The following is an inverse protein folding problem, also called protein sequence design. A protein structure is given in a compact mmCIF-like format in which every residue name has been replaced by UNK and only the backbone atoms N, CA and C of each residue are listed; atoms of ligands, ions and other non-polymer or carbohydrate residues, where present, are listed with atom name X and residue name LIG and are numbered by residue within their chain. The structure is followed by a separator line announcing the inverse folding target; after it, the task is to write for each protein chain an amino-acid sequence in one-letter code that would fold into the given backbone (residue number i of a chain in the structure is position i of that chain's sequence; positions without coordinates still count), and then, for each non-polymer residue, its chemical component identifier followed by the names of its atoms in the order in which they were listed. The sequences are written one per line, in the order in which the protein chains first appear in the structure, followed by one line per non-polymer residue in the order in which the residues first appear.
data_IF_941879229073
#
_entry.id   IF_941879229073
#
_cell.length_a   1.000
_cell.length_b   1.000
_cell.length_c   1.000
_cell.angle_alpha   90.00
_cell.angle_beta   90.00
_cell.angle_gamma   90.00
#
_symmetry.space_group_name_H-M   'P 1'
#
loop_
_entity.id
_entity.type
_entity.pdbx_description
1 polymer ?
#
# COMPACT_ATOMS: atom_id res chain seq x y z
N UNK A 1 -24.78 -16.40 8.38
CA UNK A 1 -23.72 -16.07 7.43
C UNK A 1 -24.03 -15.04 6.28
N UNK A 2 -23.71 -14.03 6.14
CA UNK A 2 -23.90 -13.38 4.91
C UNK A 2 -24.07 -14.17 3.56
N UNK A 3 -25.34 -14.35 3.20
CA UNK A 3 -24.94 -15.08 1.59
C UNK A 3 -24.06 -14.14 0.61
N UNK A 4 -23.97 -14.69 -0.49
CA UNK A 4 -22.35 -14.03 -1.18
C UNK A 4 -22.10 -12.38 -0.96
N UNK A 5 -21.42 -12.68 -0.33
CA UNK A 5 -20.86 -10.90 -0.02
C UNK A 5 -20.02 -10.30 -0.77
N UNK A 6 -20.58 -9.32 -1.45
CA UNK A 6 -20.27 -8.92 -2.95
C UNK A 6 -19.34 -8.21 -2.35
N UNK A 7 -19.16 -7.36 -0.71
CA UNK A 7 -18.08 -6.77 -0.27
C UNK A 7 -16.59 -6.87 -0.48
N UNK A 8 -16.61 -8.47 -0.85
CA UNK A 8 -14.57 -9.41 -0.86
C UNK A 8 -14.16 -9.46 -0.10
N UNK A 9 -14.68 -9.22 1.50
CA UNK A 9 -14.42 -9.91 2.64
C UNK A 9 -14.79 -11.47 3.04
N UNK A 10 -15.09 -11.90 2.60
CA UNK A 10 -14.85 -13.55 2.66
C UNK A 10 -14.19 -14.48 3.47
N UNK A 11 -14.78 -15.33 3.63
CA UNK A 11 -13.83 -16.69 4.77
C UNK A 11 -12.49 -16.98 3.23
N UNK A 12 -12.64 -16.23 2.20
CA UNK A 12 -11.76 -16.38 1.01
C UNK A 12 -10.53 -15.20 1.32
N UNK A 13 -10.97 -14.21 1.94
CA UNK A 13 -9.74 -12.97 2.02
C UNK A 13 -9.10 -13.16 3.34
N UNK A 14 -10.05 -13.12 4.36
CA UNK A 14 -9.23 -12.99 5.70
C UNK A 14 -8.27 -11.67 6.33
N UNK A 15 -8.43 -10.44 5.68
CA UNK A 15 -7.58 -9.58 6.17
C UNK A 15 -7.39 -9.31 8.09
N UNK A 16 -6.03 -9.10 8.10
CA UNK A 16 -5.59 -9.30 9.64
C UNK A 16 -5.09 -7.28 9.32
N UNK A 17 -5.59 -6.83 10.68
CA UNK A 17 -5.84 -5.84 11.27
C UNK A 17 -5.59 -5.63 12.59
N UNK A 18 -5.45 -4.25 13.37
CA UNK A 18 -5.77 -4.22 15.16
C UNK A 18 -6.30 -3.71 14.85
N UNK A 19 -7.11 -3.67 15.85
CA UNK A 19 -8.05 -3.07 16.68
C UNK A 19 -8.38 -2.76 17.63
N UNK A 20 -9.32 -2.07 18.17
CA UNK A 20 -9.68 -1.24 19.81
C UNK A 20 -11.14 -1.41 19.95
N UNK A 21 -11.99 -1.54 21.14
CA UNK A 21 -13.03 -0.82 21.39
C UNK A 21 -12.56 0.45 22.39
N UNK A 22 -13.71 1.67 22.58
CA UNK A 22 -13.48 2.14 23.61
C UNK A 22 -12.93 1.69 24.88
N UNK A 23 -11.88 2.84 25.47
CA UNK A 23 -11.12 2.18 26.75
C UNK A 23 -10.70 0.96 27.12
N UNK A 24 -10.34 0.06 25.50
CA UNK A 24 -9.93 -1.27 25.51
C UNK A 24 -8.29 -1.29 24.71
N UNK A 25 -7.54 -2.08 25.16
CA UNK A 25 -6.32 -2.56 24.30
C UNK A 25 -6.20 -2.78 22.94
N UNK A 26 -5.83 -2.07 21.97
CA UNK A 26 -5.09 -2.85 20.88
C UNK A 26 -4.89 -4.19 20.71
N UNK A 27 -5.72 -5.18 19.71
CA UNK A 27 -5.28 -6.62 19.56
C UNK A 27 -5.45 -6.50 18.03
N UNK A 28 -5.47 -7.76 17.66
CA UNK A 28 -5.06 -8.70 16.37
C UNK A 28 -6.69 -8.83 16.34
N UNK A 29 -7.48 -8.59 14.69
CA UNK A 29 -8.65 -9.50 14.37
C UNK A 29 -8.10 -9.57 13.16
N UNK A 30 -9.26 -10.36 12.40
CA UNK A 30 -9.48 -10.59 10.87
C UNK A 30 -10.87 -9.87 10.81
N UNK A 31 -10.87 -9.61 9.03
CA UNK A 31 -12.03 -9.14 8.62
C UNK A 31 -13.19 -10.03 8.03
N UNK A 32 -14.72 -9.48 8.38
CA UNK A 32 -15.15 -11.02 7.94
C UNK A 32 -16.38 -9.70 7.40
N UNK A 33 -16.98 -9.71 6.09
CA UNK A 33 -18.05 -8.52 6.02
C UNK A 33 -17.70 -7.39 6.72
N UNK A 34 -18.74 -6.80 7.44
CA UNK A 34 -18.96 -5.55 8.35
C UNK A 34 -18.30 -5.78 9.89
N UNK A 35 -18.02 -6.71 10.17
CA UNK A 35 -17.24 -7.20 11.22
C UNK A 35 -15.79 -7.33 11.43
N UNK A 36 -15.13 -7.57 12.58
CA UNK A 36 -13.78 -8.18 12.97
C UNK A 36 -13.95 -9.09 13.96
N UNK A 37 -13.44 -10.41 13.49
CA UNK A 37 -13.67 -11.33 14.37
C UNK A 37 -12.08 -11.63 15.39
N UNK A 38 -12.37 -10.95 16.66
CA UNK A 38 -11.47 -11.16 17.56
C UNK A 38 -10.55 -12.63 17.51
N UNK A 39 -8.94 -12.23 17.40
CA UNK A 39 -8.56 -13.22 17.31
C UNK A 39 -7.83 -14.21 19.15
N UNK A 40 -7.65 -13.95 19.82
CA UNK A 40 -7.21 -14.18 20.71
C UNK A 40 -7.70 -14.75 21.63
N UNK A 41 -9.07 -14.57 21.82
CA UNK A 41 -10.27 -15.42 22.13
C UNK A 41 -10.50 -16.57 21.76
N UNK A 42 -10.65 -16.17 20.63
CA UNK A 42 -11.33 -17.21 19.14
C UNK A 42 -9.89 -18.77 19.09
N UNK A 43 -8.98 -18.34 19.00
CA UNK A 43 -7.72 -19.38 19.05
C UNK A 43 -7.30 -19.57 20.24
N UNK A 44 -7.24 -18.64 21.74
CA UNK A 44 -6.46 -18.91 23.03
C UNK A 44 -5.20 -19.00 22.49
N UNK A 45 -4.87 -17.99 21.90
CA UNK A 45 -3.69 -17.67 21.53
C UNK A 45 -2.70 -16.29 22.04
N UNK A 46 -1.93 -15.66 22.65
CA UNK A 46 -2.09 -14.40 23.57
C UNK A 46 -1.33 -13.79 22.25
N UNK A 47 -0.84 -14.61 21.82
CA UNK A 47 0.13 -13.68 20.25
C UNK A 47 -0.89 -12.50 19.56
N UNK A 48 -2.00 -12.83 19.65
CA UNK A 48 -2.87 -11.82 19.38
C UNK A 48 -3.75 -11.05 19.63
N UNK A 49 -3.14 -11.15 21.26
CA UNK A 49 -3.81 -9.83 22.34
C UNK A 49 -2.77 -8.59 21.86
N UNK A 50 -1.60 -9.01 21.21
CA UNK A 50 -0.40 -7.80 20.81
C UNK A 50 -1.76 -6.48 20.28
N UNK A 51 -1.20 -5.16 20.27
CA UNK A 51 -1.42 -4.20 19.14
C UNK A 51 -0.89 -4.21 17.75
N UNK A 52 -0.06 -5.01 17.61
CA UNK A 52 0.69 -5.21 16.03
C UNK A 52 0.60 -6.35 15.93
N UNK A 53 1.07 -6.62 14.73
CA UNK A 53 0.66 -7.72 14.27
C UNK A 53 2.06 -8.34 14.15
N UNK A 54 3.12 -7.50 14.39
CA UNK A 54 4.81 -7.99 14.27
C UNK A 54 5.11 -9.64 14.85
N UNK A 55 4.14 -9.66 16.23
CA UNK A 55 4.66 -10.90 16.92
C UNK A 55 4.19 -12.14 16.09
N UNK A 56 2.95 -12.04 15.47
CA UNK A 56 2.26 -13.34 15.11
C UNK A 56 3.15 -13.41 13.40
N UNK A 57 3.26 -12.48 12.57
CA UNK A 57 3.72 -12.84 11.15
C UNK A 57 5.55 -13.08 11.56
N UNK A 58 6.70 -12.55 12.67
CA UNK A 58 7.05 -13.29 12.82
C UNK A 58 7.55 -14.68 13.04
N UNK A 59 6.55 -15.98 13.36
CA UNK A 59 6.11 -16.79 13.39
C UNK A 59 6.70 -17.90 12.16
N UNK A 60 6.68 -17.13 10.72
CA UNK A 60 6.88 -17.70 9.64
C UNK A 60 5.58 -18.27 9.29
N UNK A 61 6.07 -18.61 8.04
CA UNK A 61 4.57 -18.68 6.96
C UNK A 61 3.97 -19.94 6.85
N UNK A 62 4.66 -21.29 7.84
CA UNK A 62 3.40 -22.11 8.14
C UNK A 62 2.31 -21.53 9.60
N UNK A 63 2.90 -20.93 10.32
CA UNK A 63 2.10 -20.43 11.70
C UNK A 63 0.73 -19.76 10.43
N UNK A 64 1.44 -18.86 9.30
CA UNK A 64 0.27 -18.50 8.85
C UNK A 64 -0.76 -19.08 8.29
N UNK A 65 -0.10 -19.86 7.41
CA UNK A 65 -1.16 -20.83 6.84
C UNK A 65 -1.84 -21.57 7.92
N UNK A 66 -1.58 -21.88 8.51
CA UNK A 66 -2.19 -23.22 9.70
C UNK A 66 -3.23 -22.08 10.60
N UNK A 67 -2.59 -20.92 11.01
CA UNK A 67 -3.99 -19.88 11.46
C UNK A 67 -5.34 -19.52 10.99
N UNK A 68 -4.69 -19.20 9.56
CA UNK A 68 -5.74 -18.84 8.12
C UNK A 68 -6.88 -19.90 8.12
N UNK A 69 -6.26 -21.20 8.03
CA UNK A 69 -6.75 -22.41 7.76
C UNK A 69 -7.71 -22.77 8.77
N UNK A 70 -7.62 -22.81 9.93
CA UNK A 70 -7.78 -22.94 11.70
C UNK A 70 -9.13 -21.87 11.43
N UNK A 71 -9.01 -20.42 11.22
CA UNK A 71 -10.42 -19.36 10.79
C UNK A 71 -11.18 -19.51 9.65
N UNK A 72 -10.25 -19.78 8.96
CA UNK A 72 -11.37 -20.61 7.27
C UNK A 72 -12.17 -21.49 8.01
N UNK A 73 -11.95 -23.26 8.85
CA UNK A 73 -13.00 -23.58 9.15
C UNK A 73 -13.42 -23.63 10.57
N UNK A 74 -13.62 -22.62 11.59
CA UNK A 74 -13.97 -21.75 12.35
C UNK A 74 -15.63 -21.14 11.65
N UNK A 75 -15.13 -20.47 10.72
CA UNK A 75 -16.02 -19.59 9.79
C UNK A 75 -16.79 -20.31 8.54
N UNK A 76 -16.76 -21.61 8.51
CA UNK A 76 -17.53 -22.87 7.57
C UNK A 76 -18.67 -22.95 7.79
N UNK A 77 -19.77 -22.19 7.03
CA UNK A 77 -20.90 -22.78 7.26
C UNK A 77 -21.66 -23.73 6.70
N UNK A 78 -20.58 -24.96 6.08
CA UNK A 78 -21.11 -26.39 5.69
C UNK A 78 -20.29 -27.21 6.43
N UNK A 79 -19.64 -27.05 7.48
CA UNK A 79 -19.18 -27.68 8.58
C UNK A 79 -19.89 -27.91 9.33
N UNK A 80 -19.80 -29.73 9.60
CA UNK A 80 -20.71 -30.06 10.83
C UNK A 80 -21.16 -29.66 11.88
N UNK A 81 -19.89 -28.71 12.41
CA UNK A 81 -19.96 -28.32 13.76
C UNK A 81 -19.98 -26.71 13.35
N UNK A 82 -20.79 -25.99 12.39
CA UNK A 82 -20.85 -25.07 11.77
C UNK A 82 -21.79 -24.05 12.65
N UNK A 83 -22.79 -24.67 13.60
CA UNK A 83 -24.04 -24.10 14.29
C UNK A 83 -23.43 -24.23 15.65
N UNK A 84 -22.54 -24.56 16.42
CA UNK A 84 -21.54 -24.90 17.34
C UNK A 84 -20.65 -23.57 17.39
N UNK A 85 -19.70 -23.44 16.21
CA UNK A 85 -18.77 -22.71 16.23
C UNK A 85 -19.76 -21.38 16.10
N UNK A 86 -20.53 -21.11 15.30
CA UNK A 86 -21.34 -19.58 15.17
C UNK A 86 -21.37 -18.96 16.64
N UNK A 87 -22.14 -20.28 17.57
CA UNK A 87 -22.29 -19.69 18.87
C UNK A 87 -21.00 -19.30 19.68
N UNK A 88 -19.93 -19.98 19.47
CA UNK A 88 -18.83 -19.69 19.92
C UNK A 88 -18.01 -18.20 19.19
N UNK A 89 -18.42 -18.29 17.64
CA UNK A 89 -17.53 -17.03 17.48
C UNK A 89 -18.39 -15.56 17.53
N UNK A 90 -20.04 -16.17 17.85
CA UNK A 90 -20.58 -14.90 17.77
C UNK A 90 -20.02 -13.93 19.21
N UNK A 91 -19.79 -13.79 20.09
CA UNK A 91 -19.65 -12.93 21.46
C UNK A 91 -18.27 -11.98 20.70
N UNK A 92 -17.39 -12.52 19.66
CA UNK A 92 -15.76 -12.46 19.45
C UNK A 92 -15.89 -11.81 17.76
N UNK A 93 -17.35 -11.29 17.43
CA UNK A 93 -17.43 -10.87 16.41
C UNK A 93 -18.23 -9.43 16.67
N UNK A 94 -17.40 -8.53 16.50
CA UNK A 94 -17.75 -6.69 16.68
C UNK A 94 -17.67 -5.89 14.93
N UNK A 95 -18.81 -5.73 15.17
CA UNK A 95 -19.02 -4.44 14.24
C UNK A 95 -17.65 -3.78 13.66
N UNK A 96 -17.80 -3.06 12.36
CA UNK A 96 -16.55 -2.55 12.25
C UNK A 96 -16.60 -1.02 12.57
N UNK A 97 -18.08 -0.05 12.94
CA UNK A 97 -18.62 0.77 13.00
C UNK A 97 -17.99 0.90 14.64
N UNK A 98 -18.38 -0.03 15.72
CA UNK A 98 -17.89 0.18 16.73
C UNK A 98 -16.07 -0.15 17.26
N UNK A 99 -14.97 0.06 16.26
CA UNK A 99 -14.33 -0.42 16.82
C UNK A 99 -13.38 0.87 15.88
N UNK A 100 -12.33 1.51 16.46
CA UNK A 100 -11.12 2.31 16.20
C UNK A 100 -10.08 1.20 15.59
N UNK A 101 -9.78 1.46 14.24
CA UNK A 101 -8.66 0.91 13.57
C UNK A 101 -7.51 1.37 13.92
N UNK A 102 -6.06 0.41 13.82
CA UNK A 102 -4.79 1.00 14.47
C UNK A 102 -3.84 0.24 13.12
N UNK A 103 -2.88 1.18 13.35
CA UNK A 103 -1.22 0.77 12.04
C UNK A 103 -1.14 -0.67 12.62
N UNK A 104 -0.97 -1.72 11.59
CA UNK A 104 -1.24 -3.23 11.16
C UNK A 104 -0.04 -3.63 12.05
N UNK A 105 0.73 -3.06 11.72
CA UNK A 105 2.32 -3.58 12.29
C UNK A 105 3.16 -2.00 12.76
N UNK A 106 4.22 -2.36 13.61
CA UNK A 106 5.07 -1.83 13.61
C UNK A 106 6.34 -1.37 12.77
N UNK A 107 6.28 -0.52 11.88
CA UNK A 107 6.92 -0.66 10.92
C UNK A 107 8.59 0.09 11.40
N UNK A 108 9.23 -1.14 10.45
CA UNK A 108 10.82 -1.18 11.21
C UNK A 108 11.85 -0.36 10.59
N UNK A 109 11.05 -0.66 8.98
CA UNK A 109 11.43 -0.13 7.82
C UNK A 109 10.79 0.48 7.11
N UNK A 110 10.75 1.01 5.83
CA UNK A 110 10.26 1.69 4.78
C UNK A 110 11.16 1.51 3.55
N UNK A 111 10.84 1.08 2.73
CA UNK A 111 11.21 1.45 1.45
C UNK A 111 10.43 1.68 0.01
N UNK A 112 10.59 2.59 -0.49
CA UNK A 112 9.72 2.67 -1.72
C UNK A 112 10.54 2.79 -3.25
N UNK A 113 9.66 2.20 -4.03
CA UNK A 113 10.72 1.36 -5.19
C UNK A 113 9.58 2.63 -5.83
N UNK A 114 9.80 2.76 -7.59
CA UNK A 114 9.64 3.22 -8.97
C UNK A 114 9.62 1.95 -9.86
N UNK A 115 8.28 0.74 -10.07
CA UNK A 115 8.21 -0.18 -10.63
C UNK A 115 7.12 0.71 -11.60
N UNK A 116 6.50 1.12 -11.94
CA UNK A 116 5.81 1.25 -13.13
C UNK A 116 6.64 2.11 -14.51
N UNK A 117 6.07 1.15 -15.30
CA UNK A 117 6.85 1.70 -16.36
C UNK A 117 6.44 3.17 -16.94
N UNK A 118 4.95 3.18 -16.92
CA UNK A 118 3.96 4.20 -17.30
C UNK A 118 4.64 5.55 -16.26
N UNK A 119 4.31 5.34 -15.14
CA UNK A 119 4.98 6.88 -14.27
C UNK A 119 5.91 6.81 -14.46
N UNK A 120 6.94 6.34 -14.53
CA UNK A 120 8.35 6.54 -14.68
C UNK A 120 8.65 6.92 -15.86
N UNK A 121 8.31 7.08 -17.07
CA UNK A 121 7.95 7.49 -18.37
C UNK A 121 7.62 8.99 -18.64
N UNK A 122 6.06 9.23 -17.95
CA UNK A 122 5.54 10.40 -17.38
C UNK A 122 6.26 11.55 -16.94
N UNK A 123 6.48 10.74 -15.78
CA UNK A 123 7.87 11.82 -14.76
C UNK A 123 8.81 12.36 -15.84
N UNK A 124 9.64 11.54 -16.40
CA UNK A 124 10.49 11.36 -17.22
C UNK A 124 10.41 12.61 -18.31
N UNK A 125 9.22 12.37 -18.99
CA UNK A 125 9.15 13.64 -20.26
C UNK A 125 8.24 14.76 -19.31
N UNK A 126 7.61 14.99 -18.30
CA UNK A 126 7.40 16.31 -17.95
C UNK A 126 8.43 16.97 -17.06
N UNK A 127 9.54 16.17 -16.15
CA UNK A 127 10.75 16.72 -15.61
C UNK A 127 12.05 16.86 -16.16
N UNK A 128 12.02 16.29 -17.73
CA UNK A 128 13.27 16.15 -18.54
C UNK A 128 12.77 15.74 -20.03
N UNK A 129 12.18 16.87 -20.19
CA UNK A 129 11.34 16.74 -21.60
C UNK A 129 12.39 16.40 -22.81
N UNK A 130 13.51 17.31 -22.66
CA UNK A 130 14.96 16.97 -23.73
C UNK A 130 15.41 15.91 -23.77
N UNK A 131 15.44 14.99 -22.79
CA UNK A 131 16.10 13.49 -22.58
C UNK A 131 15.66 12.57 -22.63
N UNK A 132 16.16 11.65 -22.57
CA UNK A 132 15.75 9.97 -22.67
C UNK A 132 14.92 9.98 -21.11
N UNK A 133 13.48 9.78 -21.24
CA UNK A 133 12.41 9.71 -19.91
C UNK A 133 12.89 8.56 -18.93
N UNK A 134 13.36 7.47 -18.93
CA UNK A 134 13.71 6.78 -18.53
C UNK A 134 15.21 7.11 -18.40
N UNK A 135 16.01 6.96 -17.08
CA UNK A 135 17.42 6.50 -16.89
C UNK A 135 17.73 5.42 -17.18
N UNK A 136 19.50 5.52 -17.73
CA UNK A 136 19.82 4.17 -17.94
C UNK A 136 19.68 2.59 -17.51
N UNK A 137 19.61 2.70 -15.60
CA UNK A 137 19.59 1.87 -14.85
C UNK A 137 18.07 1.48 -14.69
N UNK A 138 17.12 2.36 -14.75
CA UNK A 138 16.10 1.84 -14.67
C UNK A 138 15.36 0.52 -14.91
N UNK A 139 15.64 0.28 -16.71
CA UNK A 139 15.54 -1.36 -17.17
C UNK A 139 16.22 -2.11 -16.44
N UNK A 140 17.25 -1.92 -15.76
CA UNK A 140 17.88 -3.17 -15.10
C UNK A 140 18.25 -3.45 -13.87
N UNK A 141 17.10 -2.67 -12.97
CA UNK A 141 16.83 -2.86 -11.71
C UNK A 141 16.05 -1.69 -11.13
N UNK A 142 15.01 -2.41 -10.23
CA UNK A 142 14.04 -1.69 -9.50
C UNK A 142 14.43 -0.47 -9.06
N UNK A 143 14.13 1.04 -9.32
CA UNK A 143 14.65 1.69 -8.55
C UNK A 143 14.09 2.44 -6.97
N UNK A 144 14.72 2.44 -6.02
CA UNK A 144 13.82 2.51 -4.69
C UNK A 144 14.87 3.73 -4.06
N UNK A 145 14.59 3.61 -2.84
CA UNK A 145 14.65 4.84 -1.71
C UNK A 145 14.48 4.40 -0.51
N UNK A 146 14.90 4.50 0.23
CA UNK A 146 14.46 4.52 2.29
C UNK A 146 13.52 5.63 2.16
N UNK A 147 12.31 5.58 2.78
CA UNK A 147 11.70 6.83 2.94
C UNK A 147 11.25 6.68 4.31
N UNK A 148 10.68 7.39 4.70
CA UNK A 148 10.33 7.99 6.61
C UNK A 148 9.69 6.83 7.03
N UNK A 149 9.63 5.62 7.61
CA UNK A 149 8.94 4.55 8.66
C UNK A 149 8.11 5.50 9.72
N UNK A 150 9.37 6.35 10.30
CA UNK A 150 8.26 6.95 11.50
C UNK A 150 6.92 8.43 10.84
N UNK A 151 6.87 8.26 9.49
CA UNK A 151 5.76 9.01 9.19
C UNK A 151 4.47 8.04 8.40
N UNK A 152 4.79 6.67 8.61
CA UNK A 152 3.49 5.83 8.25
C UNK A 152 2.53 5.80 9.21
N UNK A 153 1.40 6.02 8.32
CA UNK A 153 0.36 6.46 9.37
C UNK A 153 -1.43 5.45 8.76
N UNK A 154 -1.87 5.03 9.64
CA UNK A 154 -2.92 4.30 9.60
C UNK A 154 -3.98 5.37 8.59
N UNK A 155 -4.64 4.93 7.45
CA UNK A 155 -5.85 4.89 7.05
C UNK A 155 -6.93 5.49 7.66
N UNK A 156 -7.31 6.87 7.39
CA UNK A 156 -8.30 7.88 8.23
C UNK A 156 -7.53 9.00 8.58
N UNK A 157 -6.10 8.76 9.11
CA UNK A 157 -4.97 9.94 9.33
C UNK A 157 -5.41 11.61 8.73
N UNK A 158 -5.87 12.40 9.52
CA UNK A 158 -5.45 13.86 8.50
C UNK A 158 -4.34 13.79 8.18
N UNK A 159 -3.92 14.45 7.00
CA UNK A 159 -2.18 15.11 6.36
C UNK A 159 -2.78 16.77 6.24
N UNK A 160 -1.78 16.70 7.20
CA UNK A 160 -1.38 18.13 7.03
C UNK A 160 -0.38 18.60 6.08
N UNK A 161 -0.74 19.59 5.25
CA UNK A 161 0.07 20.36 3.96
C UNK A 161 1.81 20.45 5.07
N UNK A 162 2.22 19.80 4.04
CA UNK A 162 3.90 20.26 4.45
C UNK A 162 4.51 21.31 4.18
N UNK A 163 4.98 21.62 5.15
CA UNK A 163 6.32 23.28 4.54
C UNK A 163 7.44 22.99 3.86
N UNK A 164 8.05 23.61 3.17
CA UNK A 164 9.73 23.33 2.24
C UNK A 164 9.86 24.20 1.74
N UNK A 165 11.43 24.52 1.43
CA UNK A 165 12.11 25.32 0.39
C UNK A 165 11.62 24.79 -0.87
N UNK A 166 11.16 25.78 -1.89
CA UNK A 166 10.36 25.49 -3.27
C UNK A 166 11.44 26.05 -4.05
N UNK A 167 11.15 25.76 -5.72
CA UNK A 167 12.69 27.08 -6.75
C UNK A 167 11.70 28.06 -6.21
N UNK A 168 12.61 29.02 -7.02
CA UNK A 168 12.19 30.54 -6.89
C UNK A 168 11.04 30.94 -7.70
N UNK A 169 10.51 31.78 -7.44
CA UNK A 169 9.40 32.30 -8.14
C UNK A 169 9.51 32.87 -9.52
N UNK A 170 9.20 33.17 -10.43
CA UNK A 170 9.60 33.20 -11.64
C UNK A 170 10.49 34.72 -11.61
N UNK A 171 11.48 34.32 -11.95
CA UNK A 171 11.73 36.34 -11.78
C UNK A 171 12.95 36.46 -10.80
N UNK A 172 12.84 35.66 -9.31
CA UNK A 172 13.09 35.38 -8.41
C UNK A 172 14.79 34.37 -8.61
N UNK A 173 15.64 35.14 -7.62
CA UNK A 173 17.42 34.29 -7.41
C UNK A 173 17.08 33.09 -6.20
N UNK A 174 16.00 33.28 -5.13
CA UNK A 174 16.17 32.65 -3.97
C UNK A 174 15.15 31.88 -4.03
N UNK A 175 15.06 30.30 -3.78
CA UNK A 175 13.87 29.77 -3.16
C UNK A 175 13.19 30.49 -2.50
N UNK A 176 12.02 29.81 -2.76
CA UNK A 176 10.94 30.36 -1.51
C UNK A 176 10.49 29.16 -0.22
N UNK A 177 10.21 29.61 0.64
CA UNK A 177 9.79 28.92 1.86
C UNK A 177 8.40 28.88 1.72
N UNK A 178 7.05 28.37 2.26
CA UNK A 178 6.11 28.18 2.56
C UNK A 178 5.35 26.49 2.53
N UNK A 179 4.22 26.60 2.52
CA UNK A 179 3.15 25.64 2.39
C UNK A 179 3.52 24.85 1.13
N UNK A 180 3.82 23.35 0.43
CA UNK A 180 3.38 23.13 -0.67
C UNK A 180 2.24 23.87 -1.18
N UNK A 181 2.30 24.15 -2.58
CA UNK A 181 1.31 24.20 -3.54
C UNK A 181 0.80 23.42 -4.32
N UNK A 182 1.94 21.73 -4.99
CA UNK A 182 1.40 20.95 -5.61
C UNK A 182 1.46 19.68 -4.73
N UNK A 183 0.27 19.64 -3.95
CA UNK A 183 -0.22 18.10 -3.06
C UNK A 183 -0.06 17.48 -3.92
N UNK A 184 -0.03 16.06 -3.97
CA UNK A 184 -0.13 14.65 -4.52
C UNK A 184 -0.40 13.72 -3.75
N UNK A 185 -0.95 12.23 -4.41
CA UNK A 185 -1.13 11.22 -4.01
C UNK A 185 0.31 10.26 -4.95
N UNK A 186 0.48 9.20 -4.78
CA UNK A 186 0.61 8.18 -5.12
C UNK A 186 0.24 6.86 -4.49
N UNK A 187 -0.69 6.76 -5.33
CA UNK A 187 -1.79 5.07 -5.24
C UNK A 187 -0.73 3.64 -5.38
N UNK A 188 -0.53 3.06 -4.06
CA UNK A 188 1.11 1.89 -4.44
C UNK A 188 0.35 0.84 -3.61
N UNK A 189 0.66 -0.17 -4.14
CA UNK A 189 0.62 -1.29 -3.25
C UNK A 189 1.78 -1.61 -1.99
N UNK A 190 1.81 -1.54 -0.85
CA UNK A 190 2.81 -2.31 0.07
C UNK A 190 3.33 -3.95 0.63
N UNK A 191 3.90 -4.33 0.72
CA UNK A 191 4.24 -5.46 0.97
C UNK A 191 4.80 -5.72 2.61
N UNK A 192 4.18 -6.15 3.53
CA UNK A 192 4.70 -6.48 4.31
C UNK A 192 5.33 -7.69 5.15
N UNK A 193 6.81 -7.51 5.73
CA UNK A 193 7.40 -8.53 5.72
C UNK A 193 7.52 -9.10 7.02
N UNK A 194 7.09 -10.36 7.43
CA UNK A 194 7.36 -11.42 8.38
C UNK A 194 8.21 -11.78 8.86
N UNK A 195 8.77 -12.53 7.48
CA UNK A 195 10.03 -13.47 8.56
C UNK A 195 11.24 -12.57 7.94
N UNK A 196 12.42 -12.16 9.20
CA UNK A 196 13.14 -11.96 8.78
C UNK A 196 14.66 -12.24 7.93
N UNK A 197 15.44 -12.18 7.82
CA UNK A 197 16.63 -12.17 7.19
C UNK A 197 18.04 -11.95 8.45
N UNK A 198 19.05 -12.83 8.12
CA UNK A 198 20.43 -12.11 8.59
C UNK A 198 21.24 -11.10 8.08
N UNK A 199 21.66 -10.54 8.86
CA UNK A 199 22.49 -9.54 8.28
C UNK A 199 23.84 -10.24 7.32
N UNK A 200 24.43 -10.12 6.38
CA UNK A 200 25.23 -10.95 5.17
C UNK A 200 23.75 -11.47 4.26
N UNK A 201 23.14 -12.03 4.75
CA UNK A 201 21.97 -13.26 4.33
C UNK A 201 20.72 -12.47 3.29
N UNK A 202 20.71 -12.77 2.07
CA UNK A 202 19.97 -11.88 1.03
C UNK A 202 18.64 -12.88 0.71
N UNK A 203 17.36 -12.70 0.56
CA UNK A 203 16.51 -13.38 1.01
C UNK A 203 16.23 -14.05 0.52
N UNK A 204 15.54 -15.35 0.74
CA UNK A 204 15.20 -16.22 -0.70
C UNK A 204 13.67 -16.33 -1.06
N UNK A 205 12.48 -17.29 -1.20
CA UNK A 205 11.92 -16.84 -1.72
C UNK A 205 10.57 -15.86 -0.92
N UNK A 206 10.40 -15.15 -1.76
CA UNK A 206 9.62 -14.29 -1.63
C UNK A 206 8.67 -14.51 -0.55
N UNK A 207 7.62 -15.34 -0.85
CA UNK A 207 6.57 -16.17 -0.01
C UNK A 207 6.90 -16.43 1.24
N UNK A 208 8.10 -16.94 1.36
CA UNK A 208 8.62 -17.05 3.16
C UNK A 208 9.48 -16.29 3.46
N UNK A 209 9.13 -15.14 3.13
CA UNK A 209 9.60 -13.02 3.93
C UNK A 209 8.35 -12.73 3.87
N UNK A 210 7.50 -12.05 2.89
CA UNK A 210 6.44 -11.30 2.79
C UNK A 210 4.91 -12.31 3.42
N UNK A 211 4.88 -11.66 4.11
CA UNK A 211 3.14 -11.95 4.79
C UNK A 211 2.04 -11.75 4.00
N UNK A 212 1.91 -10.45 3.39
CA UNK A 212 0.72 -9.62 2.86
C UNK A 212 0.80 -8.60 2.38
N UNK A 213 0.31 -8.01 1.99
CA UNK A 213 0.22 -6.79 0.89
C UNK A 213 -1.24 -5.80 1.66
N UNK A 214 -0.92 -4.85 1.40
CA UNK A 214 -1.72 -3.52 1.82
C UNK A 214 -1.58 -2.29 1.08
N UNK A 215 -3.00 -1.52 0.99
CA UNK A 215 -2.91 -0.33 -0.28
C UNK A 215 -1.73 0.97 0.58
N UNK A 216 -1.64 1.09 -0.39
CA UNK A 216 -0.49 2.88 0.22
C UNK A 216 -0.54 3.51 -0.07
N UNK A 217 -0.88 4.95 0.29
CA UNK A 217 -0.83 5.97 -0.63
C UNK A 217 0.88 6.71 -0.42
N UNK A 218 1.73 7.12 -1.38
CA UNK A 218 2.42 7.56 -0.68
C UNK A 218 2.45 9.61 -0.77
N UNK A 219 2.32 10.28 0.20
CA UNK A 219 1.47 11.74 0.13
C UNK A 219 3.06 12.63 -0.48
N UNK A 220 2.47 13.31 -1.69
CA UNK A 220 3.48 14.02 -2.75
C UNK A 220 3.70 15.55 -2.83
N UNK A 221 4.51 15.86 -1.89
CA UNK A 221 4.80 17.43 -1.98
C UNK A 221 5.62 17.63 -3.56
N UNK A 222 5.04 17.97 -4.67
CA UNK A 222 5.98 17.55 -5.74
C UNK A 222 6.95 19.02 -6.06
N UNK A 223 6.30 20.45 -5.72
CA UNK A 223 7.37 21.41 -5.95
C UNK A 223 8.43 21.61 -4.57
N UNK A 224 8.12 20.74 -3.34
CA UNK A 224 9.41 20.51 -2.49
C UNK A 224 10.21 19.49 -3.26
N UNK A 225 9.93 18.06 -3.50
CA UNK A 225 10.34 16.92 -4.41
C UNK A 225 11.28 17.72 -5.68
N UNK A 226 10.92 18.30 -6.29
CA UNK A 226 11.46 19.16 -8.00
C UNK A 226 12.17 20.17 -7.28
N UNK A 227 12.77 20.55 -6.38
CA UNK A 227 13.56 21.15 -5.95
C UNK A 227 14.65 20.69 -4.89
N UNK A 228 14.66 19.57 -4.32
CA UNK A 228 15.33 18.76 -3.26
C UNK A 228 15.80 17.60 -3.75
N UNK A 229 15.47 16.58 -4.62
CA UNK A 229 15.48 15.19 -4.98
C UNK A 229 17.23 15.09 -5.66
N UNK A 230 17.49 16.35 -6.22
CA UNK A 230 18.94 15.96 -6.58
C UNK A 230 20.02 16.33 -5.93
N UNK A 231 21.05 15.89 -5.54
CA UNK A 231 21.66 14.60 -6.08
C UNK A 231 21.23 13.20 -5.38
N UNK A 232 20.66 12.99 -3.77
CA UNK A 232 20.41 11.93 -3.30
C UNK A 232 18.76 11.07 -3.49
N UNK A 233 17.64 11.87 -4.39
CA UNK A 233 16.90 11.44 -4.50
C UNK A 233 15.50 12.58 -3.59
N UNK A 234 14.25 11.74 -2.93
CA UNK A 234 13.46 12.77 -2.24
C UNK A 234 13.48 12.39 -0.90
N UNK A 235 12.80 13.68 -0.05
CA UNK A 235 13.58 14.00 0.78
C UNK A 235 12.15 14.53 1.78
N UNK A 236 11.81 15.62 2.45
CA UNK A 236 10.86 16.27 2.76
C UNK A 236 9.83 16.59 1.98
N UNK A 237 9.77 16.30 0.26
CA UNK A 237 9.43 16.12 -0.16
C UNK A 237 7.89 14.84 -0.29
N UNK A 238 8.52 14.05 0.20
CA UNK A 238 7.84 12.82 0.78
C UNK A 238 7.83 12.16 2.39
N UNK A 239 8.70 12.30 2.95
CA UNK A 239 8.61 12.24 4.35
C UNK A 239 7.90 12.91 5.46
N UNK A 240 6.70 13.95 5.12
CA UNK A 240 6.03 14.02 5.66
C UNK A 240 4.91 13.24 6.32
N UNK A 241 4.14 12.44 5.45
CA UNK A 241 2.99 11.34 5.72
C UNK A 241 3.44 10.22 4.48
N UNK A 242 3.18 8.96 5.11
CA UNK A 242 2.65 7.72 4.34
C UNK A 242 1.52 7.42 4.63
N UNK A 243 0.38 6.84 4.19
CA UNK A 243 -0.85 6.81 4.86
C UNK A 243 -1.17 4.72 4.36
N UNK A 244 -0.86 4.43 5.15
CA UNK A 244 -1.44 2.74 4.75
C UNK A 244 -2.61 2.22 5.29
N UNK A 245 -3.57 1.19 4.74
CA UNK A 245 -4.83 0.48 5.13
C UNK A 245 -4.15 -0.07 6.69
N UNK A 246 -5.44 -0.61 7.03
CA UNK A 246 -5.83 -1.00 8.25
C UNK A 246 -5.35 -2.28 8.22
N UNK A 247 -5.64 -2.98 7.30
CA UNK A 247 -5.84 -4.53 6.84
C UNK A 247 -4.86 -4.86 5.78
N UNK A 248 -4.19 -5.83 6.20
CA UNK A 248 -3.33 -6.55 5.53
C UNK A 248 -3.88 -7.87 4.89
N UNK A 249 -3.84 -7.87 3.66
CA UNK A 249 -4.75 -9.09 2.88
C UNK A 249 -3.50 -10.26 3.06
N UNK A 250 -3.43 -11.09 3.11
CA UNK A 250 -2.52 -12.59 3.08
C UNK A 250 -2.14 -12.52 1.98
N UNK A 251 -0.91 -13.34 1.66
CA UNK A 251 -0.33 -13.45 0.06
C UNK A 251 -1.26 -14.70 -0.75
N UNK A 252 -1.85 -15.46 0.57
CA UNK A 252 -2.48 -16.74 0.22
C UNK A 252 -3.95 -16.31 -0.33
N UNK A 253 -4.24 -15.36 0.01
CA UNK A 253 -5.98 -14.99 -0.38
C UNK A 253 -5.51 -14.44 -1.99
N UNK A 254 -4.55 -14.29 -2.67
CA UNK A 254 -4.54 -12.91 -3.55
C UNK A 254 -3.57 -14.85 -4.23
N UNK A 255 -3.66 -16.18 -4.23
CA UNK A 255 -3.26 -16.60 -4.78
C UNK A 255 -4.40 -17.05 -6.39
N UNK A 256 -5.52 -16.68 -6.54
CA UNK A 256 -6.07 -16.35 -7.80
C UNK A 256 -5.79 -15.57 -8.23
N UNK A 257 -4.96 -14.29 -8.36
CA UNK A 257 -4.59 -12.87 -8.36
C UNK A 257 -3.20 -13.54 -9.44
N UNK A 258 -2.65 -14.48 -8.90
CA UNK A 258 -0.97 -14.19 -9.48
C UNK A 258 -1.18 -14.37 -10.71
N UNK A 259 -0.43 -13.63 -11.53
CA UNK A 259 0.19 -13.79 -13.16
C UNK A 259 1.44 -13.69 -13.60
N UNK A 260 2.48 -13.94 -14.96
CA UNK A 260 3.45 -13.36 -15.25
C UNK A 260 3.54 -12.37 -14.93
N UNK A 261 4.17 -12.02 -14.73
CA UNK A 261 4.79 -10.28 -15.20
C UNK A 261 4.75 -10.05 -16.49
N UNK A 262 4.89 -8.55 -16.64
CA UNK A 262 5.57 -7.69 -17.84
C UNK A 262 6.15 -8.44 -18.21
N UNK A 263 6.53 -8.90 -19.77
CA UNK A 263 7.87 -9.35 -20.29
C UNK A 263 8.75 -7.80 -19.87
N UNK A 264 9.97 -8.47 -19.95
CA UNK A 264 11.15 -7.48 -19.32
C UNK A 264 11.89 -7.46 -20.70
N UNK A 265 12.73 -6.36 -21.04
CA UNK A 265 13.36 -5.85 -21.93
C UNK A 265 14.47 -5.05 -21.65
N UNK A 266 16.04 -4.90 -21.48
CA UNK A 266 16.61 -6.00 -22.03
C UNK A 266 16.31 -7.37 -20.73
N UNK A 267 16.47 -8.15 -20.63
CA UNK A 267 16.33 -9.70 -19.83
C UNK A 267 16.91 -9.54 -18.32
N UNK A 268 16.64 -9.70 -17.39
CA UNK A 268 16.97 -8.87 -16.36
C UNK A 268 18.31 -9.37 -16.34
N UNK A 269 19.52 -9.70 -14.98
CA UNK A 269 20.77 -10.03 -14.28
C UNK A 269 19.90 -11.19 -13.44
N UNK A 270 20.88 -12.21 -13.69
CA UNK A 270 20.16 -13.18 -12.78
C UNK A 270 19.69 -13.43 -11.24
N UNK A 271 20.31 -12.62 -10.69
CA UNK A 271 19.67 -12.40 -9.19
C UNK A 271 18.10 -11.64 -9.50
N UNK A 272 17.55 -11.02 -10.20
CA UNK A 272 16.38 -10.31 -10.60
C UNK A 272 15.59 -11.70 -11.23
N UNK A 273 16.33 -12.51 -11.91
CA UNK A 273 15.34 -13.47 -12.47
C UNK A 273 14.22 -13.90 -12.07
N UNK A 274 12.78 -14.02 -12.48
CA UNK A 274 11.82 -14.41 -12.00
C UNK A 274 11.41 -15.76 -11.93
N UNK A 275 11.62 -16.63 -10.89
CA UNK A 275 11.27 -17.68 -10.36
C UNK A 275 10.51 -18.37 -10.29
N UNK A 276 9.48 -17.67 -10.01
CA UNK A 276 7.83 -17.61 -9.76
C UNK A 276 6.81 -16.21 -10.25
N UNK A 277 5.90 -16.87 -10.30
CA UNK A 277 4.60 -15.55 -10.74
C UNK A 277 4.19 -15.10 -9.87
N UNK A 278 5.04 -13.37 -9.56
CA UNK A 278 4.42 -12.62 -8.84
C UNK A 278 3.98 -11.15 -9.11
N UNK A 279 3.33 -10.92 -10.51
CA UNK A 279 2.86 -10.51 -11.35
C UNK A 279 1.80 -10.68 -10.87
N UNK A 280 0.22 -9.24 -10.01
CA UNK A 280 -0.33 -9.65 -9.20
C UNK A 280 -2.01 -9.24 -10.18
N UNK A 281 -2.95 -9.56 -10.57
CA UNK A 281 -4.17 -8.83 -11.07
C UNK A 281 -5.06 -8.32 -10.12
N UNK A 282 -4.07 -7.18 -9.57
CA UNK A 282 -5.42 -6.37 -8.80
C UNK A 282 -5.56 -4.67 -9.34
N UNK A 283 -6.69 -4.18 -9.74
CA UNK A 283 -7.56 -3.35 -10.13
C UNK A 283 -7.92 -2.50 -8.63
N UNK A 284 -7.35 -1.19 -8.99
CA UNK A 284 -7.18 0.07 -7.91
C UNK A 284 -8.09 0.87 -8.25
N UNK A 285 -8.84 1.58 -7.44
CA UNK A 285 -9.79 2.86 -8.14
C UNK A 285 -9.14 4.40 -6.92
N UNK A 286 -8.84 5.10 -7.81
CA UNK A 286 -8.47 6.62 -6.63
C UNK A 286 -9.70 7.03 -6.84
N UNK A 287 -10.35 7.56 -5.55
CA UNK A 287 -11.29 8.85 -5.62
C UNK A 287 -11.21 9.92 -4.60
N UNK A 288 -11.34 10.97 -5.53
CA UNK A 288 -11.69 11.91 -4.77
C UNK A 288 -12.78 12.78 -4.45
N UNK A 289 -13.25 12.75 -3.16
CA UNK A 289 -14.05 13.44 -2.59
C UNK A 289 -15.48 12.43 -2.59
N UNK A 290 -15.17 10.97 -2.99
CA UNK A 290 -15.95 9.93 -3.32
C UNK A 290 -16.16 9.66 -4.84
N UNK A 291 -15.81 10.61 -5.59
CA UNK A 291 -15.85 10.17 -7.06
C UNK A 291 -14.61 9.78 -7.73
N UNK A 292 -14.65 8.30 -8.19
CA UNK A 292 -13.52 8.25 -9.24
C UNK A 292 -12.60 9.12 -9.99
N UNK A 293 -11.77 9.49 -9.97
CA UNK A 293 -11.14 9.78 -10.66
C UNK A 293 -9.84 9.41 -11.79
N UNK A 294 -9.57 7.47 -11.28
CA UNK A 294 -8.64 7.00 -12.14
C UNK A 294 -8.60 5.38 -11.68
N UNK A 295 -8.23 4.65 -12.63
CA UNK A 295 -8.11 3.21 -12.42
C UNK A 295 -7.05 2.58 -12.63
N UNK A 296 -6.28 2.79 -11.92
CA UNK A 296 -4.75 2.13 -12.11
C UNK A 296 -4.69 0.25 -11.94
N UNK A 297 -4.22 -0.49 -12.48
CA UNK A 297 -4.22 -1.53 -13.23
C UNK A 297 -2.44 -1.90 -12.63
N UNK A 298 -2.83 -2.54 -11.21
CA UNK A 298 -1.16 -3.42 -10.87
C UNK A 298 -0.70 -4.16 -11.33
N UNK A 299 -1.58 -4.77 -12.37
CA UNK A 299 -0.63 -5.97 -13.15
C UNK A 299 0.08 -5.35 -14.25
N UNK A 300 -0.23 -3.92 -14.68
CA UNK A 300 1.36 -3.50 -15.53
C UNK A 300 2.66 -3.06 -14.76
N UNK A 301 2.27 -3.71 -13.93
CA UNK A 301 3.69 -2.88 -13.03
C UNK A 301 4.93 -3.78 -13.75
N UNK A 302 5.93 -2.92 -14.13
CA UNK A 302 7.65 -3.75 -15.44
C UNK A 302 7.71 -4.27 -13.77
N UNK A 303 8.65 -4.19 -12.83
CA UNK A 303 9.23 -5.03 -11.94
C UNK A 303 8.08 -5.77 -10.96
N UNK A 304 8.36 -6.85 -10.78
CA UNK A 304 7.69 -7.34 -9.55
C UNK A 304 8.12 -7.70 -8.34
N UNK A 305 7.17 -7.64 -7.21
CA UNK A 305 7.85 -7.41 -6.24
C UNK A 305 8.54 -8.55 -5.47
N UNK A 306 8.54 -9.88 -5.90
CA UNK A 306 10.07 -10.70 -5.32
C UNK A 306 11.30 -10.04 -6.27
N UNK A 307 11.32 -9.65 -7.03
CA UNK A 307 12.49 -8.72 -7.85
C UNK A 307 12.47 -7.77 -6.59
N UNK A 308 11.91 -6.60 -6.62
CA UNK A 308 12.05 -5.68 -5.53
C UNK A 308 12.50 -6.35 -4.50
N UNK A 309 11.90 -7.28 -3.79
CA UNK A 309 12.60 -8.00 -2.28
C UNK A 309 14.29 -8.53 -2.53
N UNK A 310 14.59 -9.34 -3.49
CA UNK A 310 15.67 -9.42 -4.56
C UNK A 310 16.74 -8.41 -4.40
N UNK A 311 15.88 -7.10 -4.68
CA UNK A 311 17.00 -6.21 -5.10
C UNK A 311 17.33 -5.51 -4.09
N UNK A 312 16.55 -5.52 -3.04
CA UNK A 312 16.96 -4.55 -2.01
C UNK A 312 17.33 -5.34 -0.72
N UNK A 313 17.96 -6.89 -1.09
CA UNK A 313 18.66 -7.51 0.13
C UNK A 313 19.97 -8.32 -0.57
N UNK A 314 20.16 -8.42 -1.74
CA UNK A 314 21.00 -8.70 -2.75
C UNK A 314 22.36 -8.50 -1.90
N UNK A 315 22.69 -7.29 -1.69
CA UNK A 315 24.07 -6.82 -0.78
C UNK A 315 24.21 -7.00 0.53
N UNK A 316 23.09 -8.34 1.21
CA UNK A 316 23.33 -8.70 2.56
C UNK A 316 22.56 -7.83 3.55
N UNK A 317 22.01 -6.77 2.94
CA UNK A 317 21.12 -5.74 3.45
C UNK A 317 19.85 -6.56 4.70
N UNK A 318 19.49 -6.91 5.53
CA UNK A 318 18.60 -7.73 6.27
C UNK A 318 17.58 -7.13 6.13
N UNK A 319 16.50 -8.12 6.33
CA UNK A 319 14.85 -7.45 6.25
C UNK A 319 14.30 -7.68 8.10
N UNK A 320 13.67 -6.84 8.50
CA UNK A 320 12.90 -7.35 9.93
C UNK A 320 11.41 -7.49 9.49
N UNK A 321 11.00 -8.26 11.07
CA UNK A 321 9.67 -8.47 10.75
C UNK A 321 9.04 -6.92 11.22
N UNK A 322 8.07 -6.49 10.40
CA UNK A 322 7.49 -5.09 10.13
C UNK A 322 7.79 -4.38 9.21
N UNK A 323 9.06 -4.61 8.59
CA UNK A 323 9.56 -4.22 7.72
C UNK A 323 8.21 -3.87 6.55
N UNK A 324 8.06 -2.45 5.51
CA UNK A 324 7.17 -2.12 4.76
C UNK A 324 8.30 -1.79 3.32
N UNK A 325 7.77 -2.27 2.11
CA UNK A 325 8.19 -2.12 1.00
C UNK A 325 6.91 -2.04 -0.06
N UNK A 326 7.07 -0.78 -0.62
CA UNK A 326 5.78 -0.57 -1.55
C UNK A 326 6.56 -0.29 -2.97
N UNK A 327 5.51 -0.62 -4.27
CA UNK A 327 5.64 -0.71 -5.49
C UNK A 327 6.16 0.93 -6.18
N UNK A 328 5.95 2.21 -5.82
CA UNK A 328 5.78 2.98 -6.06
C UNK A 328 4.45 3.07 -6.65
N UNK A 329 4.50 4.21 -7.40
CA UNK A 329 2.69 4.61 -8.32
C UNK A 329 2.88 3.47 -8.79
N UNK A 330 1.23 2.95 -9.21
CA UNK A 330 0.74 2.06 -9.90
C UNK A 330 0.17 3.20 -11.00
N UNK A 331 0.59 2.59 -12.13
CA UNK A 331 0.19 3.82 -13.41
C UNK A 331 -0.15 2.80 -14.50
N UNK A 332 -1.00 2.71 -15.40
CA UNK A 332 -1.44 2.37 -16.41
C UNK A 332 -1.30 3.02 -17.79
N UNK A 333 -1.40 2.14 -19.21
CA UNK A 333 -0.81 2.96 -20.75
C UNK A 333 -2.02 3.58 -20.30
N UNK A 334 -2.96 3.89 -20.38
CA UNK A 334 -4.11 4.95 -20.49
C UNK A 334 -4.36 6.16 -19.34
N UNK A 335 -4.68 7.54 -19.67
CA UNK A 335 -5.04 8.44 -19.56
C UNK A 335 -5.75 8.22 -17.65
N UNK A 336 -6.49 7.37 -17.73
CA UNK A 336 -7.66 7.12 -17.26
C UNK A 336 -7.05 6.08 -15.92
N UNK A 337 -6.09 5.26 -16.22
CA UNK A 337 -5.22 4.78 -15.25
C UNK A 337 -3.66 5.14 -14.41
N UNK A 338 -3.59 6.42 -14.48
CA UNK A 338 -2.93 7.09 -13.88
C UNK A 338 -2.52 7.25 -12.47
N UNK A 339 -2.07 6.55 -11.76
CA UNK A 339 -2.03 6.72 -9.82
C UNK A 339 -1.46 8.27 -9.00
N UNK A 340 -1.50 9.16 -10.06
CA UNK A 340 -1.02 10.18 -8.89
C UNK A 340 -1.92 11.48 -10.23
N UNK A 341 -2.14 12.62 -8.80
CA UNK A 341 -2.57 13.67 -9.79
C UNK A 341 -1.26 14.28 -10.49
N UNK A 342 0.09 14.28 -10.26
CA UNK A 342 0.53 15.00 -11.43
C UNK A 342 0.79 14.35 -12.53
N UNK A 343 0.47 13.33 -13.05
CA UNK A 343 0.10 12.29 -14.19
C UNK A 343 -1.39 12.69 -14.50
N UNK A 344 -2.29 13.05 -13.66
CA UNK A 344 -3.25 12.87 -14.44
C UNK A 344 -4.46 14.29 -15.12
N UNK A 345 -3.20 15.33 -14.21
CA UNK A 345 -3.40 16.66 -14.68
C UNK A 345 -1.79 17.03 -15.88
N UNK A 346 -0.88 16.19 -15.94
CA UNK A 346 0.24 16.46 -16.63
C UNK A 346 0.93 17.85 -16.09
N UNK A 347 1.28 17.54 -14.72
CA UNK A 347 2.17 18.44 -13.93
C UNK A 347 1.09 19.67 -13.84
N UNK A 348 0.05 19.98 -13.66
CA UNK A 348 -1.49 20.78 -13.98
C UNK A 348 -1.61 21.90 -15.21
N UNK A 349 -1.11 20.97 -16.25
CA UNK A 349 -1.64 22.01 -17.61
C UNK A 349 -2.64 21.46 -17.97
N UNK A 350 -3.46 20.63 -17.63
CA UNK A 350 -5.00 19.70 -17.85
C UNK A 350 -5.23 19.30 -16.83
N UNK A 351 -6.73 20.60 -16.21
CA UNK A 351 -6.82 20.49 -14.46
C UNK A 351 -8.18 19.18 -15.31
N UNK A 352 -7.97 18.29 -14.11
CA UNK A 352 -9.03 17.25 -13.74
C UNK A 352 -10.38 18.06 -13.70
N UNK A 353 -11.48 17.32 -14.17
CA UNK A 353 -12.95 18.31 -13.76
C UNK A 353 -13.66 17.01 -12.93
N UNK A 354 -14.08 17.42 -11.85
CA UNK A 354 -14.89 16.88 -11.69
C UNK A 354 -16.59 16.46 -11.23
N UNK A 355 -17.08 15.89 -11.44
CA UNK A 355 -18.80 15.78 -11.37
C UNK A 355 -19.73 16.97 -11.23
N UNK A 356 -19.33 17.74 -9.75
CA UNK A 356 -19.74 18.88 -9.21
C UNK A 356 -19.43 20.36 -9.77
N UNK A 357 -18.29 20.10 -10.61
CA UNK A 357 -17.98 21.50 -12.14
C UNK A 357 -16.59 21.67 -11.18
N UNK A 358 -16.12 21.37 -9.89
CA UNK A 358 -14.71 21.60 -9.70
C UNK A 358 -13.73 21.39 -10.34
N UNK A 359 -12.80 21.96 -10.29
CA UNK A 359 -11.55 21.39 -11.28
C UNK A 359 -10.50 21.42 -10.34
N UNK A 360 -9.47 20.38 -10.74
CA UNK A 360 -8.12 20.10 -9.71
C UNK A 360 -7.13 20.10 -10.57
N UNK A 361 -5.98 20.82 -10.31
CA UNK A 361 -4.92 20.68 -10.72
C UNK A 361 -3.90 19.75 -9.56
N UNK A 362 -3.78 19.82 -8.46
CA UNK A 362 -3.15 19.09 -7.28
C UNK A 362 -4.65 19.05 -6.08
N UNK A 363 -4.06 18.88 -4.79
CA UNK A 363 -4.82 18.62 -4.07
C UNK A 363 -5.00 19.91 -3.19
N UNK A 364 -6.37 20.32 -2.56
CA UNK A 364 -6.43 21.54 -2.03
C UNK A 364 -6.70 21.27 -0.59
N UNK A 365 -6.74 21.99 0.49
CA UNK A 365 -7.25 21.73 2.00
C UNK A 365 -8.77 21.60 2.16
N UNK A 366 -8.85 20.27 2.61
CA UNK A 366 -10.15 19.65 2.90
C UNK A 366 -10.38 18.62 1.90
N UNK A 367 -9.50 18.49 0.76
CA UNK A 367 -9.99 17.30 -0.51
C UNK A 367 -9.57 15.87 0.25
N UNK A 368 -10.38 14.98 0.40
CA UNK A 368 -10.28 13.70 1.16
C UNK A 368 -10.19 12.59 -0.18
N UNK A 369 -9.10 12.08 -0.18
CA UNK A 369 -8.94 10.78 -1.20
C UNK A 369 -8.73 9.76 -0.90
N UNK A 370 -9.23 9.11 -1.62
CA UNK A 370 -9.48 7.63 -1.19
C UNK A 370 -8.87 6.50 -1.78
N UNK A 371 -7.98 5.06 -1.70
CA UNK A 371 -7.79 3.90 -2.54
C UNK A 371 -8.19 3.09 -2.21
N UNK A 372 -9.14 2.44 -3.00
CA UNK A 372 -9.47 1.13 -2.97
C UNK A 372 -9.18 -0.17 -3.69
N UNK A 373 -8.88 -1.15 -4.05
CA UNK A 373 -8.41 -1.99 -4.70
C UNK A 373 -9.53 -3.64 -4.69
N UNK A 374 -9.49 -4.30 -5.38
CA UNK A 374 -9.92 -5.37 -5.92
C UNK A 374 -9.14 -6.63 -6.44
N UNK A 375 -9.09 -8.02 -6.06
CA UNK A 375 -8.57 -8.71 -6.77
C UNK A 375 -9.69 -10.41 -7.04
N UNK A 376 -9.16 -10.77 -8.33
CA UNK A 376 -9.88 -12.15 -8.29
C UNK A 376 -10.32 -13.16 -7.49
N UNK A 377 -10.56 -13.69 -6.42
CA UNK A 377 -10.80 -15.04 -5.32
C UNK A 377 -11.19 -16.27 -6.07
N UNK A 378 -11.38 -17.15 -5.64
CA UNK A 378 -11.76 -18.27 -5.66
C UNK A 378 -12.87 -18.26 -6.48
N UNK A 379 -13.41 -19.30 -7.35
CA UNK A 379 -14.86 -19.40 -7.68
C UNK A 379 -15.17 -17.92 -8.30
N UNK A 380 -14.59 -17.21 -8.84
CA UNK A 380 -15.34 -15.98 -9.27
C UNK A 380 -15.59 -15.20 -8.36
N UNK A 381 -15.08 -15.10 -7.14
CA UNK A 381 -15.29 -14.45 -6.09
C UNK A 381 -14.32 -13.01 -6.28
N UNK A 382 -14.65 -12.21 -5.14
CA UNK A 382 -14.06 -10.92 -5.18
C UNK A 382 -13.02 -11.28 -4.04
N UNK A 383 -11.13 -10.39 -3.98
CA UNK A 383 -11.33 -10.04 -2.77
C UNK A 383 -10.81 -8.88 -2.84
N UNK A 384 -11.49 -7.64 -1.50
CA UNK A 384 -11.03 -6.56 -1.37
C UNK A 384 -10.05 -6.47 -1.10
N UNK A 385 -9.14 -5.58 -1.12
CA UNK A 385 -8.14 -4.67 -0.36
C UNK A 385 -8.40 -4.47 0.51
N UNK A 386 -8.02 -3.76 2.16
CA UNK A 386 -8.51 -2.67 2.42
C UNK A 386 -8.28 -1.45 1.95
N UNK A 387 -9.25 -0.12 2.23
CA UNK A 387 -8.76 0.75 1.76
C UNK A 387 -7.76 1.69 2.20
N UNK A 388 -7.18 2.15 1.93
CA UNK A 388 -6.15 3.88 2.36
C UNK A 388 -6.80 5.21 2.20
N UNK A 389 -7.45 6.31 2.78
CA UNK A 389 -7.98 7.16 3.06
C UNK A 389 -6.76 8.63 3.56
N UNK A 390 -6.95 9.57 3.17
CA UNK A 390 -6.74 10.87 3.99
C UNK A 390 -7.44 11.94 3.59
N UNK A 391 -7.06 13.01 4.40
CA UNK A 391 -8.00 14.48 4.32
C UNK A 391 -7.05 15.29 4.49
N UNK A 392 -6.90 16.26 3.36
CA UNK A 392 -6.02 17.22 3.71
C UNK A 392 -5.73 17.96 4.74
N UNK A 393 -5.43 18.60 5.54
CA UNK A 393 -5.52 19.92 6.44
C UNK A 393 -4.68 20.89 5.88
N UNK A 394 -4.59 22.03 6.22
CA UNK A 394 -3.78 23.63 5.79
C UNK A 394 -2.75 23.28 6.84
N UNK A 395 -1.58 24.06 6.42
CA UNK A 395 -0.22 23.84 6.24
C UNK A 395 -0.58 24.46 7.91
N UNK A 396 0.47 23.85 9.06
CA UNK A 396 0.09 25.09 10.32
C UNK A 396 1.14 26.38 9.95
N UNK A 397 0.29 26.96 10.67
CA UNK A 397 0.55 28.56 10.96
C UNK A 397 1.76 28.43 12.25
N UNK A 398 2.78 29.31 12.00
CA UNK A 398 3.37 29.86 13.28
C UNK A 398 5.15 29.01 13.67
N UNK A 399 5.49 28.25 12.44
CA UNK A 399 7.04 27.62 12.46
C UNK A 399 7.93 28.61 11.41
#
# INVERSE_FOLDING_TARGET
MPGADSSGYTTANLPYGVFSLPGERARVGVRVGDQVLDLAPVLHDEVFASGSLNAFIARGRTAWHDTRRRVQRLLDAEAPEAAANRAALEPHLVPLERVRMHLPIEVGDYVDFYCSLEHATNLGRMFRPDENPLKPNWRHLPVGYHGRSGTVVVSGTPVVRPRGQRPPAAGGERPVFGPSVKLDIEAELGFVVGTPTGLGEPAGDFAEHVFGVALVNDWSARDIQAWEYVPLGPFLGKSFATSMSAWVTPLEALAHARLPGRAQEPEPLDYLRRRERWGLDIAMEVLLDGEVVSRPPYREMYWTPDQMLAHMTVNGARLRTGDLFASGTVSGPDAGQRGSFIEMTWNGAEPLKLADGRTRTFLEDGDTVTVTATAPGPDGTRIALGEVSGTVQPARTGQ
#
